data_IF_028034899773
#
_entry.id   IF_028034899773
#
_cell.length_a   1.000
_cell.length_b   1.000
_cell.length_c   1.000
_cell.angle_alpha   90.00
_cell.angle_beta   90.00
_cell.angle_gamma   90.00
#
_symmetry.space_group_name_H-M   'P 1'
#
loop_
_entity.id
_entity.type
_entity.pdbx_description
1 polymer ?
#
# COMPACT_ATOMS: atom_id res chain seq x y z
N UNK A 1 40.71 14.58 7.34
CA UNK A 1 39.94 14.37 6.34
C UNK A 1 39.13 12.78 6.69
N UNK A 2 37.61 13.45 6.63
CA UNK A 2 37.00 11.72 7.43
C UNK A 2 36.03 11.41 6.37
N UNK A 3 36.40 10.77 5.47
CA UNK A 3 36.06 9.89 4.30
C UNK A 3 34.25 9.45 5.16
N UNK A 4 33.04 10.38 4.80
CA UNK A 4 31.86 9.82 4.88
C UNK A 4 31.34 8.52 4.29
N UNK A 5 31.63 7.61 4.30
CA UNK A 5 31.19 6.10 3.85
C UNK A 5 29.68 6.17 3.94
N UNK A 6 28.83 6.65 2.23
CA UNK A 6 27.78 6.38 2.19
C UNK A 6 27.77 5.11 1.76
N UNK A 7 26.88 4.51 3.07
CA UNK A 7 26.37 3.31 2.61
C UNK A 7 25.37 3.47 1.54
N UNK A 8 25.40 3.02 0.94
CA UNK A 8 24.23 2.91 -0.09
C UNK A 8 23.23 2.37 0.00
N UNK A 9 21.98 2.52 0.58
CA UNK A 9 21.31 1.77 1.19
C UNK A 9 20.88 0.19 0.22
N UNK A 10 20.09 -0.91 0.32
CA UNK A 10 20.29 -2.28 -0.21
C UNK A 10 18.91 -1.40 -1.08
N UNK A 11 18.89 -1.45 -2.92
CA UNK A 11 18.61 -1.34 -3.45
C UNK A 11 16.71 -1.92 -3.78
N UNK A 12 16.75 -3.42 -2.75
CA UNK A 12 15.77 -4.13 -2.27
C UNK A 12 15.06 -3.01 -1.38
N UNK A 13 15.35 -2.22 -1.18
CA UNK A 13 14.44 -0.91 -0.08
C UNK A 13 13.18 -0.31 -0.87
N UNK A 14 14.35 0.36 -1.52
CA UNK A 14 13.81 1.25 -2.80
C UNK A 14 13.17 0.09 -3.81
N UNK A 15 13.17 -0.43 -4.37
CA UNK A 15 11.89 -1.35 -5.16
C UNK A 15 10.88 -1.70 -3.97
N UNK A 16 10.71 -2.09 -3.00
CA UNK A 16 9.57 -2.33 -1.69
C UNK A 16 8.68 -1.07 -1.54
N UNK A 17 9.66 0.18 -1.86
CA UNK A 17 8.58 1.26 -1.95
C UNK A 17 7.99 2.18 -3.15
N UNK A 18 8.84 1.92 -4.08
CA UNK A 18 8.39 2.00 -5.69
C UNK A 18 7.38 1.23 -6.49
N UNK A 19 7.16 -0.30 -6.04
CA UNK A 19 6.87 -1.09 -6.67
C UNK A 19 5.20 -0.86 -6.09
N UNK A 20 4.37 -0.91 -5.05
CA UNK A 20 3.39 -0.20 -4.60
C UNK A 20 2.96 0.49 -5.35
N UNK A 21 3.62 1.74 -5.37
CA UNK A 21 3.02 3.28 -6.14
C UNK A 21 2.89 3.07 -7.35
N UNK A 22 3.70 2.27 -8.29
CA UNK A 22 3.66 2.22 -9.38
C UNK A 22 2.66 1.20 -9.58
N UNK A 23 2.48 0.03 -9.20
CA UNK A 23 1.42 -0.69 -9.30
C UNK A 23 -0.14 -0.03 -9.09
N UNK A 24 -0.18 0.73 -7.98
CA UNK A 24 -1.27 2.02 -7.29
C UNK A 24 -1.47 2.64 -8.90
N UNK A 25 -0.83 3.61 -9.61
CA UNK A 25 -0.83 4.07 -11.05
C UNK A 25 -0.92 3.50 -11.79
N UNK A 26 -0.68 2.16 -12.24
CA UNK A 26 -0.85 1.16 -13.32
C UNK A 26 -2.53 0.92 -12.99
N UNK A 27 -2.96 0.30 -11.64
CA UNK A 27 -4.18 0.27 -11.45
C UNK A 27 -5.53 1.41 -11.84
N UNK A 28 -5.06 2.60 -11.46
CA UNK A 28 -5.46 3.66 -11.56
C UNK A 28 -6.01 4.18 -12.82
N UNK A 29 -4.74 4.52 -13.93
CA UNK A 29 -4.46 4.94 -14.65
C UNK A 29 -4.79 4.17 -15.69
N UNK A 30 -4.93 2.87 -16.03
CA UNK A 30 -4.86 1.94 -17.26
C UNK A 30 -6.39 0.77 -16.68
N UNK A 31 -5.82 0.06 -16.04
CA UNK A 31 -6.74 -0.65 -15.46
C UNK A 31 -8.24 -0.55 -15.32
N UNK A 32 -8.00 0.77 -14.82
CA UNK A 32 -9.34 1.42 -14.33
C UNK A 32 -10.79 2.04 -15.37
N UNK A 33 -9.91 2.87 -15.91
CA UNK A 33 -10.71 2.95 -17.11
C UNK A 33 -11.09 1.81 -18.39
N UNK A 34 -10.33 1.04 -18.62
CA UNK A 34 -10.63 0.00 -19.18
C UNK A 34 -11.51 -0.78 -18.74
N UNK A 35 -11.51 -1.41 -17.21
CA UNK A 35 -12.55 -2.06 -16.68
C UNK A 35 -14.07 -1.18 -16.87
N UNK A 36 -13.61 -0.06 -16.51
CA UNK A 36 -15.42 0.73 -16.89
C UNK A 36 -15.51 1.11 -17.69
N UNK A 37 -15.01 1.06 -18.98
CA UNK A 37 -15.54 0.85 -20.67
C UNK A 37 -15.95 -0.18 -20.51
N UNK A 38 -15.24 -1.30 -20.70
CA UNK A 38 -15.81 -2.77 -20.63
C UNK A 38 -17.23 -3.28 -20.10
N UNK A 39 -17.51 -2.49 -18.26
CA UNK A 39 -18.17 -3.21 -18.06
C UNK A 39 -19.84 -2.37 -18.42
N UNK A 40 -19.61 -1.16 -19.62
CA UNK A 40 -20.36 0.24 -19.43
C UNK A 40 -20.41 0.70 -18.48
N UNK A 41 -20.10 1.61 -17.74
CA UNK A 41 -19.83 2.11 -16.51
C UNK A 41 -19.72 3.70 -17.26
N UNK A 42 -20.59 4.91 -16.65
CA UNK A 42 -20.48 6.41 -17.15
C UNK A 42 -19.44 7.04 -15.96
N UNK A 43 -18.36 7.15 -16.91
CA UNK A 43 -17.46 8.09 -15.77
C UNK A 43 -18.00 9.31 -15.45
N UNK A 44 -17.95 9.37 -13.79
CA UNK A 44 -18.07 10.76 -12.88
C UNK A 44 -16.99 11.20 -12.66
N UNK A 45 -17.05 12.76 -12.10
CA UNK A 45 -15.93 13.41 -12.05
C UNK A 45 -16.18 14.89 -11.29
N UNK A 46 -15.60 15.02 -9.56
CA UNK A 46 -16.30 15.59 -8.87
C UNK A 46 -14.64 16.79 -8.69
N UNK A 47 -14.92 18.05 -8.63
CA UNK A 47 -13.91 18.90 -8.35
C UNK A 47 -13.75 19.99 -9.12
N UNK A 48 -13.36 21.33 -8.84
CA UNK A 48 -13.30 22.93 -9.15
C UNK A 48 -11.82 23.32 -10.04
N UNK A 49 -11.17 22.29 -9.84
CA UNK A 49 -9.94 22.03 -9.88
C UNK A 49 -9.14 21.75 -11.18
N UNK A 50 -8.22 21.79 -11.95
CA UNK A 50 -7.84 21.43 -13.00
C UNK A 50 -6.49 20.39 -12.20
N UNK A 51 -6.31 20.41 -10.86
CA UNK A 51 -5.07 20.33 -10.30
C UNK A 51 -5.45 19.15 -9.38
N UNK A 52 -7.49 18.70 -9.19
CA UNK A 52 -7.79 17.83 -8.13
C UNK A 52 -8.51 17.68 -8.48
N UNK A 53 -8.98 16.49 -9.44
CA UNK A 53 -10.59 15.89 -9.30
C UNK A 53 -10.68 14.66 -9.43
N UNK A 54 -11.53 14.45 -8.86
CA UNK A 54 -11.87 13.11 -8.14
C UNK A 54 -12.75 12.06 -9.44
N UNK A 55 -12.02 10.70 -9.74
CA UNK A 55 -13.08 10.40 -10.73
C UNK A 55 -13.89 9.02 -10.28
N UNK A 56 -14.67 8.61 -10.75
CA UNK A 56 -15.02 7.85 -10.67
C UNK A 56 -16.15 7.35 -11.67
N UNK A 57 -16.48 5.49 -11.61
CA UNK A 57 -17.32 5.12 -12.26
C UNK A 57 -18.77 4.44 -11.78
N UNK A 58 -20.27 5.24 -12.20
CA UNK A 58 -21.59 4.51 -12.27
C UNK A 58 -21.96 3.76 -12.71
N UNK A 59 -22.61 2.93 -12.39
CA UNK A 59 -23.04 1.58 -13.59
C UNK A 59 -24.58 1.34 -12.64
N UNK A 60 -25.66 0.56 -13.49
CA UNK A 60 -26.77 0.57 -13.53
C UNK A 60 -27.06 -1.10 -12.27
N UNK A 61 -28.32 -1.23 -12.39
CA UNK A 61 -28.26 -1.66 -11.19
C UNK A 61 -27.94 -3.13 -11.63
N UNK A 62 -28.25 -3.53 -12.75
CA UNK A 62 -28.17 -4.76 -13.46
C UNK A 62 -26.39 -5.46 -13.43
N UNK A 63 -25.66 -4.66 -13.92
CA UNK A 63 -24.35 -4.31 -13.99
C UNK A 63 -23.80 -4.69 -12.93
N UNK A 64 -24.08 -4.22 -11.44
CA UNK A 64 -23.63 -4.09 -10.03
C UNK A 64 -24.25 -5.16 -9.52
N UNK A 65 -25.17 -5.99 -10.18
CA UNK A 65 -25.85 -7.42 -9.15
C UNK A 65 -24.92 -8.38 -10.10
N UNK A 66 -24.73 -8.11 -11.52
CA UNK A 66 -23.94 -9.57 -12.22
C UNK A 66 -22.15 -9.31 -11.51
N UNK A 67 -21.89 -7.90 -11.15
CA UNK A 67 -20.58 -7.71 -11.40
C UNK A 67 -20.16 -7.02 -9.46
N UNK A 68 -20.75 -7.59 -8.41
CA UNK A 68 -21.00 -6.77 -7.31
C UNK A 68 -19.39 -6.17 -6.77
N UNK A 69 -18.57 -6.99 -6.43
CA UNK A 69 -16.88 -6.73 -6.35
C UNK A 69 -16.56 -5.40 -6.94
N UNK A 70 -16.34 -5.77 -9.04
CA UNK A 70 -15.61 -5.00 -9.85
C UNK A 70 -16.64 -4.15 -9.84
N UNK A 71 -18.00 -3.71 -9.63
CA UNK A 71 -18.61 -2.17 -9.57
C UNK A 71 -18.43 -1.69 -8.45
N UNK A 72 -18.09 -2.13 -7.29
CA UNK A 72 -17.65 -1.75 -5.98
C UNK A 72 -16.20 -1.37 -5.90
N UNK A 73 -15.19 -1.85 -6.24
CA UNK A 73 -14.42 -1.34 -6.99
C UNK A 73 -13.94 0.43 -7.66
N UNK A 74 -15.02 -0.17 -8.77
CA UNK A 74 -14.87 1.24 -9.54
C UNK A 74 -15.37 2.25 -9.57
N UNK A 75 -16.30 2.41 -8.13
CA UNK A 75 -17.51 3.35 -7.60
C UNK A 75 -16.48 3.87 -6.32
N UNK A 76 -15.85 3.29 -5.79
CA UNK A 76 -14.67 3.72 -5.03
C UNK A 76 -13.43 4.95 -5.68
N UNK A 77 -13.79 5.88 -5.09
CA UNK A 77 -13.19 7.13 -5.57
C UNK A 77 -11.53 7.45 -6.22
N UNK A 78 -10.62 7.95 -6.65
CA UNK A 78 -9.02 7.91 -7.02
C UNK A 78 -8.36 8.50 -5.56
N UNK A 79 -9.29 9.42 -4.73
CA UNK A 79 -8.43 9.74 -3.88
C UNK A 79 -8.96 8.93 -2.59
N UNK A 80 -9.84 8.12 -2.53
CA UNK A 80 -9.98 6.98 -1.74
C UNK A 80 -8.96 5.60 -1.35
N UNK A 81 -8.54 5.12 -3.14
CA UNK A 81 -8.00 4.30 -3.85
C UNK A 81 -6.37 4.69 -3.20
N UNK A 82 -5.69 5.96 -3.53
CA UNK A 82 -4.55 6.79 -3.51
C UNK A 82 -4.11 6.51 -1.61
N UNK A 83 -5.04 7.23 -0.94
CA UNK A 83 -5.23 6.75 0.76
C UNK A 83 -5.18 5.88 1.05
N UNK A 84 -5.66 4.71 0.27
CA UNK A 84 -5.20 3.00 0.71
C UNK A 84 -4.37 2.80 0.98
N UNK A 85 -3.73 2.96 -0.51
CA UNK A 85 -2.12 2.89 -1.23
C UNK A 85 -0.95 3.10 -0.21
N UNK A 86 -1.39 4.41 0.21
CA UNK A 86 -0.33 5.33 1.31
C UNK A 86 -0.26 4.54 2.48
N UNK A 87 -1.70 4.26 2.83
CA UNK A 87 -2.10 3.52 4.22
C UNK A 87 -1.23 1.68 4.18
N UNK A 88 -1.36 1.12 2.89
CA UNK A 88 -0.26 0.10 3.00
C UNK A 88 0.83 0.74 3.06
N UNK A 89 1.61 1.69 2.11
CA UNK A 89 2.97 1.79 2.41
C UNK A 89 3.97 2.35 3.76
N UNK A 90 2.85 3.05 4.31
CA UNK A 90 3.21 3.61 5.62
C UNK A 90 3.31 1.70 6.52
N UNK A 91 2.13 1.30 6.24
CA UNK A 91 2.50 -0.25 7.13
C UNK A 91 3.12 -0.63 6.79
N UNK A 92 3.72 -0.54 5.43
CA UNK A 92 4.97 -1.55 4.99
C UNK A 92 6.10 -0.91 5.94
N UNK A 93 6.38 0.30 5.91
CA UNK A 93 7.05 0.74 6.46
C UNK A 93 7.95 0.86 7.62
N UNK A 94 6.21 0.65 8.66
CA UNK A 94 6.35 0.70 10.24
C UNK A 94 7.11 -0.90 10.03
N UNK A 95 6.20 -1.74 9.76
CA UNK A 95 6.51 -3.04 9.51
C UNK A 95 8.25 -3.48 9.62
N UNK A 96 9.28 -2.57 8.67
CA UNK A 96 10.08 -2.68 8.57
C UNK A 96 11.10 -2.10 9.29
N UNK A 97 10.76 -1.14 10.06
CA UNK A 97 11.51 -0.38 10.99
C UNK A 97 10.88 -1.53 12.15
N UNK A 98 9.64 -1.37 12.87
CA UNK A 98 9.59 -2.77 13.89
C UNK A 98 10.13 -3.96 14.00
N UNK A 99 10.14 -4.57 13.11
CA UNK A 99 10.65 -5.83 13.39
C UNK A 99 11.77 -6.35 13.16
N UNK A 100 13.07 -5.18 13.39
CA UNK A 100 14.46 -5.34 13.99
C UNK A 100 14.42 -5.02 15.34
N UNK A 101 13.39 -4.23 15.91
CA UNK A 101 13.27 -3.89 17.63
C UNK A 101 12.99 -4.74 18.01
N UNK A 102 11.42 -5.73 17.40
CA UNK A 102 11.40 -6.62 17.84
C UNK A 102 12.05 -7.89 18.30
N UNK A 103 13.03 -8.35 16.82
CA UNK A 103 13.61 -9.22 16.76
C UNK A 103 14.68 -9.26 18.34
N UNK A 104 15.39 -7.93 18.20
CA UNK A 104 16.13 -7.83 19.44
C UNK A 104 15.75 -7.71 20.97
N UNK A 105 14.40 -7.50 21.08
CA UNK A 105 13.51 -7.88 22.29
C UNK A 105 13.31 -9.18 22.27
N UNK A 106 12.78 -9.67 21.71
CA UNK A 106 12.66 -11.02 21.58
C UNK A 106 14.48 -12.12 22.03
N UNK A 107 15.47 -12.09 21.61
CA UNK A 107 16.37 -12.96 21.51
C UNK A 107 17.15 -11.62 23.02
N UNK A 108 16.44 -10.67 23.04
CA UNK A 108 16.99 -10.58 25.01
C UNK A 108 16.29 -10.78 26.23
N UNK A 109 14.90 -11.51 25.70
CA UNK A 109 13.97 -12.20 26.49
C UNK A 109 14.55 -13.60 26.81
N UNK A 110 14.80 -14.05 25.58
CA UNK A 110 15.23 -15.33 25.28
C UNK A 110 16.95 -15.76 25.92
N UNK A 111 17.77 -14.91 25.96
CA UNK A 111 18.93 -15.27 26.85
C UNK A 111 18.44 -14.86 27.95
N UNK A 112 17.58 -14.08 28.96
CA UNK A 112 17.44 -13.67 29.82
C UNK A 112 16.74 -14.88 30.71
N UNK A 113 16.17 -15.75 29.73
CA UNK A 113 15.47 -16.93 30.45
C UNK A 113 16.63 -17.77 30.94
N UNK A 114 17.23 -18.25 29.54
CA UNK A 114 18.25 -19.37 29.50
C UNK A 114 19.20 -19.18 30.73
N UNK A 115 19.92 -17.82 30.98
CA UNK A 115 20.37 -17.48 32.25
C UNK A 115 19.75 -18.09 33.78
N UNK A 116 18.09 -17.52 33.24
CA UNK A 116 17.51 -17.97 34.89
C UNK A 116 17.45 -19.93 34.89
N UNK A 117 17.91 -20.37 33.73
CA UNK A 117 17.70 -21.98 33.88
C UNK A 117 18.70 -22.40 34.06
N UNK A 118 20.17 -21.86 33.74
CA UNK A 118 21.77 -22.37 34.52
C UNK A 118 22.12 -21.67 35.54
N UNK A 119 21.56 -20.85 36.32
CA UNK A 119 21.54 -20.63 37.55
C UNK A 119 21.07 -21.54 39.00
N UNK A 120 19.96 -22.38 38.77
CA UNK A 120 18.96 -23.36 39.67
C UNK A 120 19.28 -24.42 39.42
N UNK A 121 20.64 -24.93 38.76
CA UNK A 121 21.30 -26.37 38.67
C UNK A 121 22.31 -26.56 39.53
#
# INVERSE_FOLDING_TARGET
MTESRFRVRPPSFMMALVLPLVVGVLLNAVVRPWLGQQLGGTPRSMGASVRGQDHWWEFDAATRAEHPMLTGFLSTSDGAIAMLLFAVIVLLFAWRFLDPRIRVFRARRAAAAARRSSAGS
#
